data_IF_317917706784
#
_entry.id   IF_317917706784
#
_cell.length_a   1.000
_cell.length_b   1.000
_cell.length_c   1.000
_cell.angle_alpha   90.00
_cell.angle_beta   90.00
_cell.angle_gamma   90.00
#
_symmetry.space_group_name_H-M   'P 1'
#
loop_
_entity.id
_entity.type
_entity.pdbx_description
1 polymer ?
#
# COMPACT_ATOMS: atom_id res chain seq x y z
N UNK A 1 -26.66 28.89 4.04
CA UNK A 1 -27.96 28.68 4.50
C UNK A 1 -28.38 27.38 4.22
N UNK A 2 -29.30 26.69 4.90
CA UNK A 2 -29.42 25.45 5.23
C UNK A 2 -31.10 25.20 4.52
N UNK A 3 -30.81 23.87 4.17
CA UNK A 3 -32.00 23.73 2.96
C UNK A 3 -32.34 21.91 2.84
N UNK A 4 -33.47 21.18 3.50
CA UNK A 4 -33.41 20.06 3.58
C UNK A 4 -34.48 19.59 2.48
N UNK A 5 -34.51 18.88 1.76
CA UNK A 5 -35.26 18.07 0.77
C UNK A 5 -36.02 16.62 1.17
N UNK A 6 -36.39 16.27 0.77
CA UNK A 6 -36.91 14.61 1.37
C UNK A 6 -37.23 14.45 -0.01
N UNK A 7 -36.43 12.92 -0.15
CA UNK A 7 -36.86 12.10 -1.76
C UNK A 7 -36.88 10.68 -1.39
N UNK A 8 -38.34 10.43 -1.73
CA UNK A 8 -38.86 8.87 -1.76
C UNK A 8 -38.30 7.81 -2.92
N UNK A 9 -37.54 7.11 -2.79
CA UNK A 9 -37.18 6.04 -3.48
C UNK A 9 -37.77 5.06 -3.63
N UNK A 10 -38.89 3.84 -4.06
CA UNK A 10 -39.47 2.79 -4.29
C UNK A 10 -38.95 1.61 -3.49
N UNK A 11 -37.69 2.06 -2.92
CA UNK A 11 -37.22 0.65 -1.67
C UNK A 11 -36.32 1.85 -0.29
N UNK A 12 -36.26 2.88 -0.47
CA UNK A 12 -35.54 3.82 0.26
C UNK A 12 -36.25 5.35 0.72
N UNK A 13 -36.33 5.96 2.13
CA UNK A 13 -36.73 7.31 2.02
C UNK A 13 -35.60 8.23 2.87
N UNK A 14 -35.12 9.25 2.00
CA UNK A 14 -33.99 9.89 2.12
C UNK A 14 -34.14 11.04 2.13
N UNK A 15 -33.47 11.77 3.28
CA UNK A 15 -33.68 13.64 3.75
C UNK A 15 -31.77 13.63 3.56
N UNK A 16 -31.88 14.48 2.04
CA UNK A 16 -31.13 15.33 1.83
C UNK A 16 -30.50 16.80 2.29
N UNK A 17 -29.82 17.33 3.31
CA UNK A 17 -29.63 17.98 3.83
C UNK A 17 -28.40 18.79 2.96
N UNK A 18 -28.63 20.31 2.57
CA UNK A 18 -27.89 21.07 1.94
C UNK A 18 -27.27 22.14 2.42
N UNK A 19 -26.24 22.26 3.25
CA UNK A 19 -25.43 23.35 3.62
C UNK A 19 -24.34 24.28 2.53
N UNK A 20 -25.18 25.18 2.35
CA UNK A 20 -23.85 26.87 2.00
C UNK A 20 -22.98 27.26 2.58
N UNK A 21 -22.33 27.31 2.30
CA UNK A 21 -21.38 28.07 2.87
C UNK A 21 -20.92 29.77 1.84
N UNK A 22 -21.65 30.81 2.68
CA UNK A 22 -21.08 31.88 2.57
C UNK A 22 -19.95 32.31 2.11
N UNK A 23 -18.88 31.74 2.66
CA UNK A 23 -17.64 31.89 2.07
C UNK A 23 -16.95 31.65 0.85
N UNK A 24 -17.44 30.08 0.63
CA UNK A 24 -16.32 29.10 0.02
C UNK A 24 -17.48 29.25 -1.21
N UNK A 25 -18.97 29.81 -1.69
CA UNK A 25 -19.64 29.37 -2.66
C UNK A 25 -19.74 28.26 -2.98
N UNK A 26 -19.50 27.24 -1.92
CA UNK A 26 -19.80 25.65 -1.96
C UNK A 26 -20.90 25.33 -1.60
N UNK A 27 -21.45 24.38 -1.61
CA UNK A 27 -22.99 23.62 -1.63
C UNK A 27 -22.14 22.27 -1.08
N UNK A 28 -22.52 22.00 0.03
CA UNK A 28 -22.32 20.60 0.63
C UNK A 28 -23.55 19.93 0.79
N UNK A 29 -23.78 18.59 0.17
CA UNK A 29 -25.20 17.98 0.41
C UNK A 29 -24.93 16.38 0.89
N UNK A 30 -25.37 16.72 2.00
CA UNK A 30 -25.32 15.26 3.06
C UNK A 30 -27.01 14.17 2.42
N UNK A 31 -26.62 13.11 2.53
CA UNK A 31 -27.71 12.18 2.26
C UNK A 31 -27.86 11.28 4.06
N UNK A 32 -29.16 10.91 4.11
CA UNK A 32 -29.24 10.34 5.67
C UNK A 32 -30.39 9.28 5.15
N UNK A 33 -30.61 8.39 5.99
CA UNK A 33 -31.86 7.50 5.60
C UNK A 33 -32.73 8.19 6.20
N UNK A 34 -34.25 8.95 5.74
CA UNK A 34 -35.09 9.40 6.33
C UNK A 34 -35.51 9.21 8.42
N UNK A 35 -35.48 7.64 8.37
CA UNK A 35 -35.70 6.78 9.80
C UNK A 35 -34.34 7.37 11.04
N UNK A 36 -33.50 7.80 10.26
CA UNK A 36 -31.94 8.07 11.09
C UNK A 36 -32.52 9.63 11.40
N UNK A 37 -32.49 10.46 10.67
CA UNK A 37 -33.53 11.88 10.70
C UNK A 37 -34.25 12.61 11.95
N UNK A 38 -35.19 11.47 11.47
CA UNK A 38 -36.45 11.12 12.48
C UNK A 38 -35.87 10.74 13.95
N UNK A 39 -35.38 9.58 14.32
CA UNK A 39 -35.22 9.25 15.53
C UNK A 39 -33.74 10.55 15.85
N UNK A 40 -34.61 11.33 17.21
CA UNK A 40 -33.92 12.10 17.87
C UNK A 40 -33.03 11.75 18.96
N UNK A 41 -32.83 10.35 19.23
CA UNK A 41 -31.86 9.76 19.32
C UNK A 41 -30.28 9.81 18.99
N UNK A 42 -30.37 9.91 17.40
CA UNK A 42 -29.48 9.86 16.31
C UNK A 42 -29.17 11.73 16.27
N UNK A 43 -29.87 12.55 16.88
CA UNK A 43 -29.14 14.30 16.39
C UNK A 43 -27.78 14.34 16.76
N UNK A 44 -27.59 13.81 17.73
CA UNK A 44 -26.01 13.93 18.21
C UNK A 44 -24.82 13.43 17.32
N UNK A 45 -25.52 12.42 16.72
CA UNK A 45 -24.60 11.37 15.55
C UNK A 45 -24.45 12.10 14.00
N UNK A 46 -25.77 12.94 13.89
CA UNK A 46 -25.87 13.82 12.63
C UNK A 46 -25.11 15.12 12.91
N UNK A 47 -25.81 15.46 13.90
CA UNK A 47 -24.98 17.10 14.07
C UNK A 47 -23.75 16.34 14.34
N UNK A 48 -22.82 15.74 14.99
CA UNK A 48 -21.17 15.46 14.79
C UNK A 48 -21.36 15.40 12.98
N UNK A 49 -21.97 14.34 12.31
CA UNK A 49 -21.07 14.39 10.75
C UNK A 49 -21.62 16.09 10.38
N UNK A 50 -22.24 16.45 10.35
CA UNK A 50 -22.25 17.38 10.37
C UNK A 50 -21.43 19.02 10.57
N UNK A 51 -20.91 18.48 11.80
CA UNK A 51 -20.06 19.45 11.77
C UNK A 51 -18.37 18.74 11.85
N UNK A 52 -18.34 17.53 11.96
CA UNK A 52 -16.91 16.51 11.63
C UNK A 52 -16.49 17.30 10.32
N UNK A 53 -17.30 17.93 9.12
CA UNK A 53 -17.37 18.43 8.31
C UNK A 53 -16.95 20.00 8.09
N UNK A 54 -17.61 20.46 8.56
CA UNK A 54 -17.29 22.04 9.58
C UNK A 54 -15.64 21.93 9.88
N UNK A 55 -15.42 21.30 11.11
CA UNK A 55 -14.19 21.20 11.84
C UNK A 55 -12.68 20.93 10.93
N UNK A 56 -12.83 20.19 9.85
CA UNK A 56 -12.26 20.09 9.08
C UNK A 56 -11.63 21.18 8.73
N UNK A 57 -12.38 22.26 8.57
CA UNK A 57 -12.12 23.76 8.06
C UNK A 57 -11.59 24.95 9.17
N UNK A 58 -11.87 24.46 10.40
CA UNK A 58 -11.20 25.21 11.70
C UNK A 58 -10.17 24.66 12.17
N UNK A 59 -9.80 23.18 12.72
CA UNK A 59 -8.04 22.89 13.48
C UNK A 59 -7.10 22.51 12.03
N UNK A 60 -7.45 23.07 10.71
CA UNK A 60 -6.13 23.34 9.98
C UNK A 60 -5.52 24.72 10.39
N UNK A 61 -4.51 24.65 10.69
CA UNK A 61 -3.28 25.48 10.76
C UNK A 61 -3.62 25.96 9.06
N UNK A 62 -4.54 27.63 9.25
CA UNK A 62 -4.74 27.55 7.55
C UNK A 62 -3.53 28.05 6.81
N UNK A 63 -3.19 27.07 6.26
CA UNK A 63 -1.79 26.99 5.95
C UNK A 63 -1.82 28.08 4.39
N UNK A 64 -1.25 29.38 4.13
CA UNK A 64 -1.44 30.14 3.39
C UNK A 64 -1.38 29.17 1.72
N UNK A 65 -2.05 29.69 1.44
CA UNK A 65 -2.50 29.30 -0.21
C UNK A 65 -1.60 30.73 -0.89
N UNK A 66 -0.64 30.18 -2.05
CA UNK A 66 0.44 30.81 -2.97
C UNK A 66 1.84 30.32 -2.93
N UNK A 67 3.02 31.21 -3.33
CA UNK A 67 4.19 31.30 -3.68
C UNK A 67 4.82 30.29 -2.02
N UNK A 68 4.07 31.18 -1.06
CA UNK A 68 3.64 30.80 0.73
C UNK A 68 3.74 29.27 1.15
N UNK A 69 3.04 28.62 0.13
CA UNK A 69 2.86 27.48 0.42
C UNK A 69 4.08 26.30 -0.04
N UNK A 70 4.78 26.75 -1.14
CA UNK A 70 6.14 26.54 -1.33
C UNK A 70 7.61 26.42 0.07
N UNK A 71 7.38 27.66 -0.46
CA UNK A 71 8.13 28.43 1.18
C UNK A 71 7.81 27.47 2.03
N UNK A 72 6.95 27.58 2.73
CA UNK A 72 6.34 26.94 4.07
C UNK A 72 6.91 25.44 4.24
N UNK A 73 6.54 24.74 3.32
CA UNK A 73 6.84 22.90 2.86
C UNK A 73 8.16 22.96 2.77
N UNK A 74 9.28 23.86 1.99
CA UNK A 74 10.79 23.81 2.51
C UNK A 74 10.90 23.92 4.05
N UNK A 75 10.68 24.80 4.61
CA UNK A 75 10.74 25.14 5.52
C UNK A 75 10.89 23.91 7.03
N UNK A 76 9.17 23.11 6.50
CA UNK A 76 8.72 22.24 7.53
C UNK A 76 10.34 20.94 7.06
N UNK A 77 10.07 20.54 5.68
CA UNK A 77 10.98 19.37 5.33
C UNK A 77 12.70 20.23 5.99
N UNK A 78 12.99 21.38 6.13
CA UNK A 78 14.36 21.56 6.62
C UNK A 78 14.40 21.31 7.88
N UNK A 79 13.55 21.83 8.13
CA UNK A 79 13.50 21.66 9.81
C UNK A 79 13.33 20.32 10.48
N UNK A 80 13.16 19.47 9.57
CA UNK A 80 12.59 18.26 9.98
C UNK A 80 13.85 17.26 9.69
N UNK A 81 14.73 18.07 8.76
CA UNK A 81 16.14 17.60 8.47
C UNK A 81 17.24 17.72 9.93
N UNK A 82 16.59 18.90 10.55
CA UNK A 82 17.60 19.24 11.46
C UNK A 82 17.41 18.28 12.90
N UNK A 83 16.33 17.73 13.25
CA UNK A 83 15.61 17.28 14.42
C UNK A 83 15.45 16.57 14.79
N UNK A 84 14.48 15.57 13.93
CA UNK A 84 13.40 14.67 14.18
C UNK A 84 14.06 12.91 15.07
N UNK A 85 13.74 12.63 15.63
CA UNK A 85 13.50 11.31 15.95
C UNK A 85 12.97 10.35 15.44
N UNK A 86 12.99 8.97 14.98
CA UNK A 86 12.63 8.29 14.19
C UNK A 86 11.20 7.93 14.58
N UNK A 87 10.64 7.93 15.33
CA UNK A 87 8.96 7.83 15.33
C UNK A 87 8.62 9.36 14.93
N UNK A 88 9.31 10.38 15.29
CA UNK A 88 8.21 11.40 14.46
C UNK A 88 8.53 11.61 13.43
N UNK A 89 9.89 11.13 12.73
CA UNK A 89 10.29 11.19 10.74
C UNK A 89 8.70 9.75 10.60
N UNK A 90 8.61 8.80 10.94
CA UNK A 90 6.91 7.97 10.34
C UNK A 90 6.26 8.55 10.27
N UNK A 91 6.01 9.43 11.33
CA UNK A 91 4.71 10.43 11.44
C UNK A 91 4.29 11.92 10.65
N UNK A 92 5.71 13.01 10.12
CA UNK A 92 5.70 13.68 9.89
C UNK A 92 5.72 13.76 8.53
N UNK A 93 6.28 12.44 7.94
CA UNK A 93 6.81 12.11 6.28
C UNK A 93 5.29 12.17 5.78
N UNK A 94 3.81 11.60 6.50
CA UNK A 94 2.99 11.25 5.84
C UNK A 94 2.02 12.59 5.58
N UNK A 95 2.51 13.16 6.94
CA UNK A 95 1.74 14.67 6.36
C UNK A 95 2.75 15.40 5.41
N UNK A 96 3.36 15.67 5.59
CA UNK A 96 4.69 15.93 4.26
C UNK A 96 4.12 15.55 3.22
N UNK A 97 3.76 14.17 3.04
CA UNK A 97 3.98 13.25 1.49
C UNK A 97 2.28 13.92 1.23
N UNK A 98 1.30 13.63 2.09
CA UNK A 98 -0.21 14.35 2.00
C UNK A 98 -0.04 15.81 1.43
N UNK A 99 0.70 16.64 1.89
CA UNK A 99 0.93 18.15 1.36
C UNK A 99 1.39 18.24 0.37
N UNK A 100 2.17 17.21 -0.39
CA UNK A 100 3.47 17.42 -1.70
C UNK A 100 2.11 16.89 -2.89
N UNK A 101 1.27 15.91 -2.63
CA UNK A 101 0.24 15.33 -3.79
C UNK A 101 -1.22 16.00 -3.51
N UNK A 102 -1.16 17.11 -2.63
CA UNK A 102 -2.21 18.02 -2.49
C UNK A 102 -2.55 18.79 -3.71
N UNK A 103 -1.56 19.42 -4.14
CA UNK A 103 -1.49 20.53 -5.37
C UNK A 103 -0.43 19.89 -6.60
N UNK A 104 -0.65 20.79 -7.82
CA UNK A 104 -0.38 19.94 -9.08
C UNK A 104 1.31 20.95 -8.55
N UNK A 105 1.41 21.95 -8.41
CA UNK A 105 2.82 23.01 -8.57
C UNK A 105 4.12 22.22 -7.54
N UNK A 106 3.62 21.36 -6.40
CA UNK A 106 4.52 21.49 -5.36
C UNK A 106 5.53 20.63 -5.54
N UNK A 107 5.28 19.80 -6.05
CA UNK A 107 6.66 18.59 -6.27
C UNK A 107 8.02 19.32 -7.16
N UNK A 108 7.64 20.07 -8.55
CA UNK A 108 8.14 20.62 -8.98
C UNK A 108 8.80 22.00 -8.25
N UNK A 109 8.29 22.51 -7.71
CA UNK A 109 8.65 23.59 -7.49
C UNK A 109 9.91 23.53 -6.45
N UNK A 110 9.29 22.37 -5.49
CA UNK A 110 10.55 22.31 -4.17
C UNK A 110 11.47 21.32 -5.13
N UNK A 111 11.34 20.42 -5.89
CA UNK A 111 12.77 19.47 -6.71
C UNK A 111 13.40 20.57 -7.03
N UNK A 112 13.04 21.62 -7.65
CA UNK A 112 13.44 22.48 -8.64
C UNK A 112 14.93 23.31 -7.51
N UNK A 113 13.60 23.77 -6.13
CA UNK A 113 14.65 24.41 -5.19
C UNK A 113 15.83 23.49 -4.62
N UNK A 114 15.70 22.43 -4.33
CA UNK A 114 16.11 21.07 -3.58
C UNK A 114 17.35 21.15 -4.88
N UNK A 115 17.14 20.86 -5.94
CA UNK A 115 18.13 20.81 -7.45
C UNK A 115 19.26 21.50 -7.08
N UNK A 116 19.08 22.89 -6.95
CA UNK A 116 19.71 24.14 -6.70
C UNK A 116 20.76 24.36 -5.70
N UNK A 117 20.20 23.67 -4.99
CA UNK A 117 20.57 23.83 -3.42
C UNK A 117 22.74 23.20 -3.32
N UNK A 118 23.16 23.87 -2.79
CA UNK A 118 24.92 23.18 -3.08
C UNK A 118 24.51 21.96 -2.27
N UNK A 119 25.06 20.68 -3.23
CA UNK A 119 25.30 19.70 -3.12
C UNK A 119 25.85 18.81 -4.02
N UNK A 120 25.32 17.96 -4.43
CA UNK A 120 25.02 16.24 -5.13
C UNK A 120 24.08 17.23 -6.87
N UNK A 121 24.89 16.93 -7.82
CA UNK A 121 24.01 17.35 -8.86
C UNK A 121 23.15 16.13 -8.99
N UNK A 122 21.96 16.65 -9.54
CA UNK A 122 20.95 15.66 -9.79
C UNK A 122 20.54 15.43 -11.40
N UNK A 123 19.96 14.59 -11.79
CA UNK A 123 19.83 14.35 -13.04
C UNK A 123 18.34 14.89 -13.34
N UNK A 124 17.18 14.86 -12.37
CA UNK A 124 16.30 15.49 -12.43
C UNK A 124 15.27 15.92 -11.02
N UNK A 125 14.66 17.29 -10.84
CA UNK A 125 14.00 17.45 -10.01
C UNK A 125 13.27 16.61 -8.60
N UNK A 126 12.81 15.29 -9.44
CA UNK A 126 12.11 14.84 -8.86
C UNK A 126 12.86 13.44 -8.08
N UNK A 127 14.41 13.23 -8.73
CA UNK A 127 15.49 12.39 -7.79
C UNK A 127 16.05 13.25 -6.89
N UNK A 128 15.84 15.10 -6.82
CA UNK A 128 16.57 15.77 -5.75
C UNK A 128 15.39 15.48 -4.83
N UNK A 129 14.07 16.01 -5.18
CA UNK A 129 13.33 15.82 -4.02
C UNK A 129 13.50 14.48 -3.28
N UNK A 130 13.34 13.62 -3.85
CA UNK A 130 12.95 11.94 -3.55
C UNK A 130 13.98 11.77 -2.65
N UNK A 131 15.58 11.90 -2.94
CA UNK A 131 16.78 12.28 -2.15
C UNK A 131 16.72 13.06 -0.72
N UNK A 132 15.90 14.19 -1.25
CA UNK A 132 15.93 14.74 0.03
C UNK A 132 15.00 14.45 1.48
N UNK A 133 13.71 13.70 0.84
CA UNK A 133 13.20 13.02 1.45
C UNK A 133 13.34 11.86 2.14
N UNK A 134 13.83 10.58 1.44
CA UNK A 134 14.64 9.74 1.63
C UNK A 134 16.03 10.12 3.02
N UNK A 135 16.59 10.96 2.76
CA UNK A 135 17.32 11.70 3.75
C UNK A 135 17.02 12.03 5.31
N UNK A 136 15.76 12.75 4.91
CA UNK A 136 14.88 13.86 6.18
C UNK A 136 13.76 12.50 6.62
N UNK A 137 14.02 11.35 6.19
CA UNK A 137 12.69 10.81 6.72
C UNK A 137 13.18 9.45 7.17
N UNK A 138 13.89 8.55 6.46
CA UNK A 138 14.47 7.62 6.02
C UNK A 138 14.18 6.65 5.14
N UNK A 139 14.69 6.05 4.43
CA UNK A 139 14.17 4.77 3.46
C UNK A 139 12.59 4.19 4.23
N UNK A 140 12.66 3.89 5.12
CA UNK A 140 11.71 3.37 5.89
C UNK A 140 10.16 3.90 6.28
N UNK A 141 10.53 5.26 6.15
CA UNK A 141 9.58 6.42 6.93
C UNK A 141 9.23 6.87 5.07
N UNK A 142 9.67 6.79 3.99
CA UNK A 142 9.06 7.13 3.45
C UNK A 142 8.36 6.12 2.62
N UNK A 143 9.15 4.91 2.28
CA UNK A 143 8.06 3.37 2.35
C UNK A 143 6.92 3.75 3.24
N UNK A 144 6.44 3.76 4.38
CA UNK A 144 5.53 4.45 5.12
C UNK A 144 4.70 4.93 4.48
N UNK A 145 5.40 6.43 4.08
CA UNK A 145 4.27 7.20 3.69
C UNK A 145 3.33 6.84 2.16
N UNK A 146 4.48 6.47 0.70
CA UNK A 146 3.83 5.41 0.04
C UNK A 146 2.60 4.61 0.23
N UNK A 147 3.22 3.87 1.19
CA UNK A 147 1.59 2.76 1.53
C UNK A 147 0.63 3.09 2.11
N UNK A 148 0.65 4.26 3.02
CA UNK A 148 -0.56 5.23 3.50
C UNK A 148 -1.53 5.20 2.43
N UNK A 149 -2.63 5.26 2.72
CA UNK A 149 -3.59 5.48 1.92
C UNK A 149 -3.63 6.28 0.83
N UNK A 150 -3.26 5.24 -0.27
CA UNK A 150 -3.07 5.88 -1.69
C UNK A 150 -5.07 6.80 -2.00
N UNK A 151 -4.72 8.08 -2.95
CA UNK A 151 -5.68 8.17 -3.38
C UNK A 151 -7.23 7.43 -3.75
N UNK A 152 -7.82 7.33 -3.51
CA UNK A 152 -9.43 6.00 -4.02
C UNK A 152 -9.31 5.86 -5.40
N UNK A 153 -9.16 7.24 -5.53
CA UNK A 153 -9.65 7.63 -7.20
C UNK A 153 -8.33 7.64 -8.20
N UNK A 154 -8.02 6.61 -9.19
CA UNK A 154 -6.82 6.12 -9.49
C UNK A 154 -6.95 7.07 -10.92
N UNK A 155 -7.43 8.00 -11.07
CA UNK A 155 -7.88 8.74 -12.48
C UNK A 155 -7.80 10.75 -11.83
N UNK A 156 -7.44 10.40 -10.51
CA UNK A 156 -7.39 12.16 -9.52
C UNK A 156 -6.13 12.52 -9.92
N UNK A 157 -5.98 13.89 -10.04
CA UNK A 157 -4.71 14.41 -10.14
C UNK A 157 -3.63 13.90 -9.06
N UNK A 158 -3.77 13.70 -8.04
CA UNK A 158 -3.59 13.15 -6.88
C UNK A 158 -3.04 12.08 -6.66
N UNK A 159 -3.43 11.12 -7.26
CA UNK A 159 -3.00 9.90 -8.01
C UNK A 159 -2.00 9.70 -8.85
N UNK A 160 -1.86 10.97 -10.14
CA UNK A 160 -0.74 10.66 -10.36
C UNK A 160 0.18 11.41 -10.02
N UNK A 161 0.57 12.66 -9.24
CA UNK A 161 1.29 12.69 -8.23
C UNK A 161 2.22 11.83 -7.25
N UNK A 162 1.20 10.91 -6.66
CA UNK A 162 1.43 10.10 -5.80
C UNK A 162 2.56 8.86 -6.52
N UNK A 163 2.25 8.63 -8.05
CA UNK A 163 2.65 7.76 -8.49
C UNK A 163 3.84 8.76 -9.28
N UNK A 164 4.19 9.74 -9.62
CA UNK A 164 5.30 10.32 -9.85
C UNK A 164 6.14 10.14 -8.79
N UNK A 165 6.01 10.68 -6.98
CA UNK A 165 7.09 10.12 -6.19
C UNK A 165 7.32 9.19 -6.04
N UNK A 166 6.25 7.92 -5.62
CA UNK A 166 6.52 6.62 -5.71
C UNK A 166 7.47 6.30 -7.00
N UNK A 167 7.53 6.58 -8.22
CA UNK A 167 8.42 6.49 -9.63
C UNK A 167 10.04 6.55 -9.04
N UNK A 168 10.00 7.87 -8.32
CA UNK A 168 11.43 8.83 -8.59
C UNK A 168 11.85 7.93 -7.37
N UNK A 169 11.18 7.85 -6.76
CA UNK A 169 11.78 6.70 -4.58
C UNK A 169 12.47 5.47 -5.42
N UNK A 170 11.48 4.73 -6.07
CA UNK A 170 12.02 3.15 -6.95
C UNK A 170 12.95 3.63 -7.44
N UNK A 171 13.27 4.81 -8.56
CA UNK A 171 14.25 4.87 -9.19
C UNK A 171 15.59 5.47 -8.27
N UNK A 172 15.45 6.03 -7.29
CA UNK A 172 16.91 6.45 -6.68
C UNK A 172 17.35 4.95 -5.81
N UNK A 173 16.30 4.62 -5.39
CA UNK A 173 16.51 3.06 -4.93
C UNK A 173 17.30 2.31 -5.49
N UNK A 174 17.00 1.81 -6.98
CA UNK A 174 17.86 0.89 -8.35
C UNK A 174 19.41 1.83 -8.50
N UNK A 175 19.46 3.11 -8.40
CA UNK A 175 20.43 3.70 -8.54
C UNK A 175 21.57 3.61 -7.36
N UNK A 176 21.45 3.27 -6.47
CA UNK A 176 21.78 3.18 -4.26
C UNK A 176 22.22 2.12 -5.07
N UNK A 177 21.43 0.87 -6.15
CA UNK A 177 22.23 -0.38 -6.03
C UNK A 177 21.55 -1.02 -4.81
N UNK A 178 19.94 -0.75 -4.24
CA UNK A 178 19.61 -1.67 -3.70
C UNK A 178 19.44 -3.00 -4.01
N UNK A 179 19.16 -4.12 -3.18
CA UNK A 179 18.62 -5.78 -4.10
C UNK A 179 17.50 -5.63 -3.07
N UNK A 180 16.29 -6.61 -3.75
CA UNK A 180 15.14 -7.15 -3.56
C UNK A 180 14.88 -7.23 -2.06
N UNK A 181 16.05 -7.90 -1.25
CA UNK A 181 16.27 -7.82 -0.13
C UNK A 181 16.21 -6.74 0.96
N UNK A 182 17.03 -5.54 0.59
CA UNK A 182 16.87 -4.05 0.85
C UNK A 182 15.38 -3.61 0.91
N UNK A 183 14.90 -3.44 -0.50
CA UNK A 183 13.56 -3.12 -1.16
C UNK A 183 12.37 -3.79 0.35
N UNK A 184 12.39 -5.02 0.01
CA UNK A 184 11.31 -5.80 1.27
C UNK A 184 11.60 -5.35 2.62
N UNK A 185 12.92 -5.07 3.23
CA UNK A 185 13.06 -4.94 4.57
C UNK A 185 12.57 -3.47 4.96
N UNK A 186 12.54 -2.38 3.84
CA UNK A 186 11.68 -0.76 3.98
C UNK A 186 10.57 -1.19 4.21
N UNK A 187 9.66 -2.51 3.66
CA UNK A 187 8.75 -2.33 3.48
C UNK A 187 8.03 -2.79 3.94
N UNK A 188 8.87 -3.52 4.96
CA UNK A 188 8.03 -4.73 6.24
C UNK A 188 7.52 -4.05 7.15
N UNK A 189 6.10 -4.32 7.14
CA UNK A 189 5.51 -4.07 8.63
C UNK A 189 5.40 -5.12 9.28
N UNK A 190 4.75 -5.09 10.71
CA UNK A 190 4.59 -5.70 12.23
C UNK A 190 3.79 -7.19 11.17
N UNK A 191 2.76 -7.33 10.07
CA UNK A 191 1.82 -8.42 9.64
C UNK A 191 2.19 -8.52 8.14
N UNK A 192 2.95 -9.61 7.96
CA UNK A 192 2.90 -10.29 6.54
C UNK A 192 1.87 -10.12 5.84
N UNK A 193 0.58 -10.03 5.85
CA UNK A 193 -0.11 -9.88 4.67
C UNK A 193 0.11 -8.67 4.23
N UNK A 194 0.49 -7.11 4.87
CA UNK A 194 0.82 -6.01 4.49
C UNK A 194 1.94 -6.38 3.21
N UNK A 195 2.63 -6.90 2.75
CA UNK A 195 3.20 -7.12 1.43
C UNK A 195 2.38 -7.43 0.65
N UNK A 196 1.11 -8.01 0.69
CA UNK A 196 0.65 -8.24 -0.46
C UNK A 196 -0.93 -7.00 -0.95
N UNK A 197 -0.90 -6.11 0.34
CA UNK A 197 -1.81 -5.35 0.18
C UNK A 197 -1.38 -4.35 -1.26
N UNK A 198 -2.41 -4.04 -2.19
CA UNK A 198 -2.52 -3.78 -3.83
C UNK A 198 -1.44 -2.23 -4.01
N UNK A 199 -1.24 -1.49 -2.88
CA UNK A 199 -0.55 -0.36 -2.73
C UNK A 199 1.60 -0.64 -2.56
N UNK A 200 1.36 -1.60 -1.39
CA UNK A 200 2.47 -2.20 -0.99
C UNK A 200 3.40 -3.21 -2.22
N UNK A 201 2.34 -4.08 -2.77
CA UNK A 201 2.74 -5.09 -3.76
C UNK A 201 3.37 -4.18 -4.89
N UNK A 202 2.43 -3.37 -5.17
CA UNK A 202 2.13 -2.46 -6.61
C UNK A 202 3.77 -1.44 -6.62
N UNK A 203 4.14 -0.55 -5.34
CA UNK A 203 5.14 -0.49 -4.92
C UNK A 203 6.32 -1.22 -5.48
N UNK A 204 6.58 -2.46 -4.98
CA UNK A 204 7.71 -3.16 -4.59
C UNK A 204 7.95 -4.39 -6.10
N UNK A 205 6.79 -3.99 -7.07
CA UNK A 205 6.76 -4.27 -7.65
C UNK A 205 7.77 -3.20 -8.80
N UNK A 206 7.14 -2.13 -9.05
CA UNK A 206 8.22 -0.58 -9.42
C UNK A 206 9.65 -0.48 -8.93
N UNK A 207 10.27 -1.15 -7.72
CA UNK A 207 11.45 -1.59 -7.33
C UNK A 207 12.36 -2.41 -7.88
N UNK A 208 11.63 -3.78 -8.11
CA UNK A 208 12.12 -4.95 -9.18
C UNK A 208 11.93 -5.46 -10.30
N UNK A 209 10.77 -4.65 -10.74
CA UNK A 209 10.75 -4.72 -12.27
C UNK A 209 9.65 -4.99 -12.64
N UNK A 210 9.40 -6.56 -11.75
CA UNK A 210 8.64 -7.73 -12.35
C UNK A 210 7.57 -8.26 -10.97
N UNK A 211 6.62 -8.76 -11.40
CA UNK A 211 6.09 -9.53 -10.16
C UNK A 211 6.43 -11.31 -9.87
N UNK A 212 7.31 -11.58 -10.72
CA UNK A 212 8.00 -12.59 -10.58
C UNK A 212 9.08 -12.40 -9.06
N UNK A 213 9.79 -11.00 -9.81
CA UNK A 213 11.36 -10.78 -9.06
C UNK A 213 10.61 -10.72 -7.33
N UNK A 214 8.96 -9.94 -7.14
CA UNK A 214 8.31 -9.24 -5.91
C UNK A 214 7.73 -10.21 -5.43
N UNK A 215 6.95 -11.66 -5.95
CA UNK A 215 6.99 -12.65 -5.22
C UNK A 215 8.13 -13.17 -4.42
N UNK A 216 9.00 -13.46 -5.45
CA UNK A 216 10.67 -14.44 -4.85
C UNK A 216 10.85 -13.38 -3.91
N UNK A 217 11.03 -12.12 -3.74
CA UNK A 217 12.01 -11.20 -2.59
C UNK A 217 10.96 -11.38 -1.15
N UNK A 218 9.54 -11.31 -1.74
CA UNK A 218 8.94 -11.47 -0.31
C UNK A 218 9.25 -13.01 0.45
N UNK A 219 9.13 -13.85 -0.79
CA UNK A 219 9.19 -15.45 -0.20
C UNK A 219 10.83 -15.63 0.21
N UNK A 220 12.00 -15.27 -0.17
CA UNK A 220 13.15 -15.07 0.44
C UNK A 220 13.24 -14.38 2.11
N UNK A 221 12.20 -13.19 2.28
CA UNK A 221 12.48 -12.63 3.23
C UNK A 221 11.55 -13.49 4.09
N UNK A 222 10.42 -14.16 4.25
CA UNK A 222 9.92 -15.32 4.35
C UNK A 222 10.75 -16.30 4.94
N UNK A 223 12.64 -16.24 4.69
CA UNK A 223 12.92 -17.57 4.49
C UNK A 223 12.83 -18.60 4.16
N UNK A 224 12.80 -18.26 2.44
CA UNK A 224 12.16 -19.35 1.60
C UNK A 224 11.07 -20.30 2.42
N UNK A 225 10.21 -19.54 3.49
CA UNK A 225 9.15 -20.64 3.76
C UNK A 225 7.68 -20.83 3.13
N UNK A 226 7.60 -21.47 2.27
CA UNK A 226 6.26 -22.20 1.62
C UNK A 226 4.76 -21.67 2.33
N UNK A 227 5.00 -22.30 3.36
CA UNK A 227 4.10 -21.93 4.22
C UNK A 227 3.33 -20.64 4.71
N UNK A 228 4.49 -19.91 5.30
CA UNK A 228 4.46 -18.77 5.46
C UNK A 228 3.84 -17.57 4.47
N UNK A 229 4.36 -18.17 3.30
CA UNK A 229 4.27 -17.58 1.92
C UNK A 229 2.59 -17.64 1.90
N UNK A 230 2.10 -18.81 1.72
CA UNK A 230 0.53 -19.34 1.62
C UNK A 230 -0.21 -18.36 2.44
N UNK A 231 0.39 -18.76 3.78
CA UNK A 231 -0.66 -17.96 4.78
C UNK A 231 -0.54 -16.34 4.60
N UNK A 232 0.41 -15.76 4.35
CA UNK A 232 -0.05 -14.24 3.72
C UNK A 232 -0.72 -13.94 2.73
N UNK A 233 -0.72 -14.82 1.50
CA UNK A 233 -1.47 -14.81 0.65
C UNK A 233 -2.80 -15.30 0.33
N UNK A 234 -3.08 -15.88 1.63
CA UNK A 234 -4.70 -16.92 1.95
C UNK A 234 -5.29 -15.70 2.92
N UNK A 235 -4.88 -15.09 3.40
CA UNK A 235 -5.07 -13.76 4.70
C UNK A 235 -5.34 -12.49 3.85
N UNK A 236 -4.34 -12.32 2.96
CA UNK A 236 -4.58 -10.97 2.32
C UNK A 236 -5.78 -11.12 1.31
N UNK A 237 -6.55 -12.07 0.53
CA UNK A 237 -7.80 -12.82 -0.38
C UNK A 237 -8.57 -12.48 1.29
N UNK A 238 -8.85 -12.58 2.29
CA UNK A 238 -9.88 -12.26 3.12
C UNK A 238 -10.22 -10.56 3.47
N UNK A 239 -8.98 -10.06 3.15
CA UNK A 239 -9.02 -8.54 3.23
C UNK A 239 -10.10 -7.78 2.63
N UNK A 240 -10.65 -6.87 3.05
CA UNK A 240 -11.93 -5.90 2.42
C UNK A 240 -10.86 -5.29 1.23
N UNK A 241 -11.54 -5.16 -0.09
CA UNK A 241 -10.79 -4.42 -1.18
C UNK A 241 -9.28 -5.12 -1.33
N UNK A 242 -9.34 -6.12 -1.21
CA UNK A 242 -8.12 -7.05 -1.98
C UNK A 242 -8.03 -7.43 -3.35
N UNK A 243 -7.07 -7.05 -4.21
CA UNK A 243 -7.15 -7.71 -5.51
C UNK A 243 -6.82 -9.19 -6.06
N UNK A 244 -7.94 -10.20 -5.74
CA UNK A 244 -8.58 -11.14 -5.85
C UNK A 244 -7.39 -11.58 -7.26
N UNK A 245 -7.24 -10.88 -8.13
CA UNK A 245 -6.41 -11.46 -9.29
C UNK A 245 -5.37 -11.86 -9.20
N UNK A 246 -4.53 -10.77 -8.65
CA UNK A 246 -3.19 -10.45 -7.99
C UNK A 246 -3.05 -11.47 -7.41
N UNK A 247 -3.81 -11.68 -6.01
CA UNK A 247 -3.06 -12.78 -5.29
C UNK A 247 -3.44 -14.08 -5.78
N UNK A 248 -3.88 -14.01 -6.87
CA UNK A 248 -4.27 -16.03 -7.68
C UNK A 248 -3.04 -15.61 -8.20
N UNK A 249 -2.62 -14.80 -9.00
CA UNK A 249 -1.14 -15.00 -9.52
C UNK A 249 0.12 -15.29 -8.64
N UNK A 250 0.13 -14.35 -7.72
CA UNK A 250 1.18 -14.36 -5.98
C UNK A 250 0.82 -16.00 -6.00
N UNK A 251 -0.15 -17.16 -5.51
CA UNK A 251 -0.20 -18.32 -4.96
C UNK A 251 0.10 -19.06 -6.33
N UNK A 252 -0.30 -18.69 -7.72
CA UNK A 252 0.20 -19.21 -8.73
C UNK A 252 1.82 -19.32 -8.80
N UNK A 253 2.05 -18.65 -8.71
CA UNK A 253 3.62 -18.35 -8.59
C UNK A 253 4.51 -19.75 -7.91
N UNK A 254 3.77 -19.88 -6.29
CA UNK A 254 4.57 -20.69 -5.66
C UNK A 254 4.26 -22.24 -5.79
N UNK A 255 2.77 -21.78 -6.46
CA UNK A 255 2.53 -23.73 -7.21
C UNK A 255 3.39 -23.92 -8.57
N UNK A 256 4.10 -23.13 -9.19
CA UNK A 256 4.97 -22.97 -10.56
C UNK A 256 6.17 -23.11 -10.17
N UNK A 257 6.54 -22.56 -8.86
CA UNK A 257 8.04 -23.06 -8.21
C UNK A 257 8.01 -23.99 -8.04
N UNK A 258 7.11 -25.04 -7.18
CA UNK A 258 7.57 -26.48 -7.00
C UNK A 258 7.21 -27.32 -8.23
N UNK A 259 6.20 -27.39 -9.10
CA UNK A 259 5.61 -28.08 -10.02
C UNK A 259 6.64 -27.76 -11.08
N UNK A 260 7.65 -26.96 -11.31
CA UNK A 260 8.73 -26.76 -12.46
C UNK A 260 10.33 -26.82 -11.76
N UNK A 261 10.41 -27.07 -10.55
CA UNK A 261 11.94 -27.23 -10.31
C UNK A 261 12.17 -28.42 -10.58
N UNK A 262 13.80 -28.39 -10.96
CA UNK A 262 14.31 -29.42 -11.72
C UNK A 262 14.06 -31.16 -11.01
N UNK A 263 13.77 -31.01 -9.92
CA UNK A 263 12.94 -32.15 -8.84
C UNK A 263 11.68 -31.57 -8.46
N UNK A 264 10.78 -31.78 -9.28
CA UNK A 264 9.62 -31.28 -8.63
C UNK A 264 8.86 -32.34 -7.94
N UNK A 265 7.98 -31.54 -7.06
CA UNK A 265 7.49 -32.28 -5.99
C UNK A 265 5.75 -33.12 -6.41
N UNK A 266 5.96 -33.94 -6.26
CA UNK A 266 4.54 -35.15 -5.80
C UNK A 266 3.57 -34.34 -5.30
N UNK A 267 2.41 -34.07 -5.46
CA UNK A 267 1.67 -33.76 -4.14
C UNK A 267 1.73 -34.42 -2.73
N UNK A 268 1.78 -35.58 -2.81
CA UNK A 268 1.99 -36.21 -1.25
C UNK A 268 3.48 -35.07 -0.45
N UNK A 269 4.72 -35.09 -1.49
CA UNK A 269 5.87 -34.39 -0.85
C UNK A 269 5.21 -33.02 -0.73
N UNK A 270 4.60 -32.29 -1.47
CA UNK A 270 3.98 -30.98 -1.16
C UNK A 270 3.83 -30.69 -0.02
N UNK A 271 2.62 -31.75 0.12
CA UNK A 271 1.67 -31.96 1.19
C UNK A 271 2.66 -31.88 2.33
N UNK A 272 3.41 -33.29 2.38
CA UNK A 272 4.54 -32.89 3.47
C UNK A 272 5.29 -31.77 3.63
N UNK A 273 6.17 -31.44 2.54
CA UNK A 273 6.92 -30.33 2.74
C UNK A 273 6.02 -28.84 3.70
N UNK A 274 4.81 -28.50 3.20
CA UNK A 274 3.98 -27.58 3.83
C UNK A 274 3.73 -28.00 5.26
N UNK A 275 3.58 -29.15 5.42
CA UNK A 275 3.15 -29.55 6.94
C UNK A 275 4.81 -28.92 7.70
N UNK A 276 5.83 -29.69 7.26
CA UNK A 276 7.08 -29.61 7.74
C UNK A 276 7.55 -28.03 8.00
N UNK A 277 7.38 -27.60 7.13
CA UNK A 277 7.94 -25.90 7.09
C UNK A 277 6.74 -25.07 8.12
N UNK A 278 5.85 -25.47 9.06
CA UNK A 278 5.07 -25.39 10.38
C UNK A 278 5.56 -25.08 11.38
N UNK A 279 6.55 -26.84 11.16
CA UNK A 279 7.40 -27.08 12.61
C UNK A 279 8.47 -26.16 13.45
N UNK A 280 8.43 -25.58 14.43
CA UNK A 280 9.50 -24.85 14.87
C UNK A 280 11.16 -25.10 15.09
N UNK A 281 10.96 -26.51 14.34
CA UNK A 281 12.26 -27.16 14.53
C UNK A 281 12.91 -27.22 13.04
N UNK A 282 11.95 -26.77 11.93
CA UNK A 282 12.65 -26.54 10.78
C UNK A 282 12.66 -25.86 9.88
N UNK A 283 12.13 -24.62 11.08
CA UNK A 283 11.85 -23.25 10.32
C UNK A 283 13.63 -22.41 10.11
N UNK A 284 14.00 -22.65 8.94
CA UNK A 284 15.34 -21.94 8.77
C UNK A 284 16.11 -21.19 9.57
N UNK A 285 17.21 -21.29 10.24
CA UNK A 285 17.80 -20.42 10.86
C UNK A 285 17.82 -19.06 10.86
N UNK A 286 16.81 -17.98 11.74
CA UNK A 286 16.48 -16.75 11.51
C UNK A 286 15.69 -16.23 10.99
N UNK A 287 14.36 -17.37 10.18
CA UNK A 287 13.14 -16.92 10.33
C UNK A 287 12.13 -17.17 11.38
N UNK A 288 11.75 -15.77 11.58
CA UNK A 288 10.57 -15.65 12.84
C UNK A 288 9.68 -17.10 12.45
N UNK A 289 9.08 -17.67 13.19
CA UNK A 289 8.07 -18.49 13.37
C UNK A 289 6.69 -18.25 13.70
N UNK A 290 6.77 -17.20 14.05
CA UNK A 290 5.50 -16.07 14.96
C UNK A 290 4.79 -15.72 14.05
N UNK A 291 4.22 -16.36 12.96
CA UNK A 291 2.62 -16.17 12.01
C UNK A 291 2.04 -16.84 12.14
N UNK A 292 0.64 -17.07 11.57
CA UNK A 292 -0.54 -17.40 11.20
C UNK A 292 -0.65 -18.41 10.75
N UNK A 293 -0.52 -19.74 11.41
CA UNK A 293 0.29 -21.09 10.40
C UNK A 293 -1.23 -21.57 9.82
N UNK A 294 -1.15 -21.87 8.80
CA UNK A 294 -2.26 -22.92 7.94
C UNK A 294 -3.07 -23.59 8.79
N UNK A 295 -4.39 -23.89 8.75
CA UNK A 295 -4.77 -24.74 9.20
C UNK A 295 -4.92 -26.16 8.38
N UNK A 296 -5.13 -27.08 9.03
CA UNK A 296 -5.46 -28.48 7.75
C UNK A 296 -6.33 -28.92 7.12
N UNK A 297 -7.31 -27.71 6.98
CA UNK A 297 -8.38 -27.51 5.74
C UNK A 297 -7.46 -26.81 4.64
N UNK A 298 -6.74 -25.98 4.91
CA UNK A 298 -6.10 -24.97 4.09
C UNK A 298 -5.64 -25.54 3.37
N UNK A 299 -4.45 -26.45 4.16
CA UNK A 299 -3.12 -27.40 2.96
C UNK A 299 -3.96 -28.54 2.31
N UNK A 300 -4.91 -29.36 2.62
CA UNK A 300 -5.68 -29.80 1.59
C UNK A 300 -6.10 -29.30 0.66
N UNK A 301 -6.68 -28.17 0.70
CA UNK A 301 -7.16 -27.24 -0.70
C UNK A 301 -5.98 -26.93 -1.17
N UNK A 302 -4.94 -26.28 -0.67
CA UNK A 302 -3.69 -26.61 -2.03
C UNK A 302 -2.98 -27.26 -1.85
N UNK A 303 -3.12 -28.58 -2.03
CA UNK A 303 -2.81 -29.99 -2.17
C UNK A 303 -3.78 -30.32 -3.90
N UNK A 304 -5.12 -30.02 -3.25
CA UNK A 304 -5.96 -30.55 -4.40
C UNK A 304 -5.94 -29.34 -5.07
N UNK A 305 -5.25 -28.12 -5.24
CA UNK A 305 -5.37 -27.10 -6.16
C UNK A 305 -3.98 -27.46 -6.92
N UNK A 306 -2.83 -27.79 -5.99
CA UNK A 306 -1.62 -28.37 -6.68
C UNK A 306 -1.52 -29.11 -7.44
N UNK A 307 -2.17 -30.29 -7.30
CA UNK A 307 -2.33 -31.68 -7.98
C UNK A 307 -2.91 -31.65 -9.53
N UNK A 308 -3.70 -30.40 -9.43
CA UNK A 308 -4.59 -29.93 -11.14
C UNK A 308 -3.25 -29.47 -11.86
N UNK A 309 -2.05 -28.70 -10.92
CA UNK A 309 -1.34 -27.83 -11.88
C UNK A 309 -0.08 -29.05 -12.10
N UNK A 310 0.09 -29.84 -11.08
CA UNK A 310 1.55 -30.85 -11.47
C UNK A 310 1.01 -32.34 -12.55
N UNK A 311 -0.20 -32.16 -12.19
CA UNK A 311 -0.66 -33.18 -13.48
C UNK A 311 -0.89 -32.90 -14.80
N UNK A 312 -0.99 -31.52 -15.34
CA UNK A 312 -0.50 -30.86 -16.21
C UNK A 312 0.78 -30.96 -17.04
N UNK A 313 1.72 -30.42 -16.26
CA UNK A 313 3.11 -30.41 -15.96
C UNK A 313 4.16 -31.75 -16.35
N UNK A 314 3.60 -32.40 -15.83
CA UNK A 314 4.38 -33.82 -15.73
C UNK A 314 3.84 -34.49 -17.08
N UNK A 315 2.42 -34.54 -17.82
CA UNK A 315 2.02 -35.02 -19.24
C UNK A 315 2.83 -33.87 -20.63
N UNK A 316 3.57 -32.70 -19.72
CA UNK A 316 4.18 -32.45 -20.98
C UNK A 316 5.61 -32.68 -21.13
N UNK A 317 5.70 -32.38 -19.42
CA UNK A 317 7.39 -33.59 -19.95
C UNK A 317 7.84 -34.89 -20.32
N UNK A 318 6.46 -35.67 -20.19
CA UNK A 318 6.97 -36.94 -20.61
C UNK A 318 6.63 -37.05 -22.48
N UNK A 319 5.69 -36.01 -23.10
CA UNK A 319 5.35 -35.67 -24.44
C UNK A 319 6.65 -34.94 -24.99
N UNK A 320 7.81 -34.82 -24.50
CA UNK A 320 8.99 -33.85 -24.82
C UNK A 320 10.06 -35.13 -24.82
N UNK A 321 9.91 -36.04 -24.14
CA UNK A 321 10.75 -37.20 -23.94
C UNK A 321 10.61 -37.95 -24.79
N UNK A 322 9.49 -37.83 -26.08
CA UNK A 322 9.03 -38.99 -27.13
C UNK A 322 9.38 -38.09 -28.41
N UNK A 323 9.79 -37.30 -28.24
CA UNK A 323 10.42 -36.82 -29.44
C UNK A 323 11.79 -37.03 -29.73
#
# INVERSE_FOLDING_TARGET
>A
MRVCYFVLLPSVALAVIATESSETSRTIVHVFPLRDVADHRNDALINRALRAQAALDDDEERWPFGPSAVKALIRTIDSHRAGLNDEAKMKEVVQTWNKLIERDNLIDEIGKHYSKAPGPVYDSYDEALATMLVTTYSYRGVARAILHPRPSDPISNKAGRAHRLEEAVASLWKERGYTSHNVVSNIATDDDVDFFASTAFTFLVKCVESEDDANNAIFEYFGSNPSRYFSAVLHAMEKPGADIRKLENSKKWMFRLYAQAPEPFSPPDFEWALARFQDEDHAFVGAQNDYKKLSPSQIEKLVEEYSGIYSVTSRNFVGRASE
#
